data_IF_054563333044
#
_entry.id   IF_054563333044
#
_cell.length_a   1.000
_cell.length_b   1.000
_cell.length_c   1.000
_cell.angle_alpha   90.00
_cell.angle_beta   90.00
_cell.angle_gamma   90.00
#
_symmetry.space_group_name_H-M   'P 1'
#
loop_
_entity.id
_entity.type
_entity.pdbx_description
1 polymer ?
#
# COMPACT_ATOMS: atom_id res chain seq x y z
N UNK A 1 23.59 4.18 29.60
CA UNK A 1 23.88 4.08 28.00
C UNK A 1 23.49 2.87 27.61
N UNK A 2 23.05 2.77 26.55
CA UNK A 2 23.53 1.15 25.77
C UNK A 2 22.93 1.71 24.10
N UNK A 3 23.77 1.04 23.44
CA UNK A 3 23.98 0.87 21.94
C UNK A 3 23.26 -0.31 21.06
N UNK A 4 22.78 -0.47 20.25
CA UNK A 4 22.76 -1.84 19.93
C UNK A 4 22.23 -1.37 18.23
N UNK A 5 23.60 -1.71 17.15
CA UNK A 5 23.33 -2.12 15.80
C UNK A 5 22.84 -3.77 15.17
N UNK A 6 22.20 -3.63 14.37
CA UNK A 6 21.24 -5.19 13.83
C UNK A 6 21.54 -4.70 12.26
N UNK A 7 21.73 -6.35 11.71
CA UNK A 7 21.83 -6.96 10.33
C UNK A 7 20.77 -7.59 10.39
N UNK A 8 20.08 -8.15 9.62
CA UNK A 8 19.32 -9.42 9.04
C UNK A 8 18.87 -9.16 7.58
N UNK A 9 18.87 -10.37 7.56
CA UNK A 9 18.91 -10.74 5.86
C UNK A 9 18.13 -12.36 5.83
N UNK A 10 17.50 -12.45 4.72
CA UNK A 10 16.98 -13.72 4.32
C UNK A 10 17.84 -14.49 3.39
N UNK A 11 18.06 -15.68 3.87
CA UNK A 11 18.78 -16.73 2.62
C UNK A 11 17.81 -17.84 2.38
N UNK A 12 18.03 -17.90 0.99
CA UNK A 12 17.15 -19.31 0.90
C UNK A 12 18.00 -20.35 -0.27
N UNK A 13 17.33 -21.37 -0.66
CA UNK A 13 17.83 -22.06 -1.83
C UNK A 13 16.53 -22.92 -2.57
N UNK A 14 16.54 -21.70 -3.97
CA UNK A 14 15.02 -22.28 -4.29
C UNK A 14 14.64 -23.84 -5.23
N UNK A 15 14.90 -24.41 -4.66
CA UNK A 15 14.64 -26.02 -5.03
C UNK A 15 13.30 -26.68 -4.81
N UNK A 16 12.16 -26.07 -4.59
CA UNK A 16 10.69 -26.70 -4.61
C UNK A 16 10.73 -27.07 -6.11
N UNK A 17 10.84 -28.10 -6.22
CA UNK A 17 10.58 -28.84 -7.62
C UNK A 17 9.33 -29.31 -8.07
N UNK A 18 8.19 -29.27 -7.40
CA UNK A 18 6.91 -28.86 -7.28
C UNK A 18 5.89 -27.58 -7.58
N UNK A 19 6.81 -26.14 -7.00
CA UNK A 19 5.84 -24.85 -7.69
C UNK A 19 6.94 -24.84 -8.79
N UNK A 20 8.34 -25.21 -8.84
CA UNK A 20 9.12 -24.77 -10.10
C UNK A 20 8.09 -25.42 -11.19
N UNK A 21 7.58 -26.85 -11.30
CA UNK A 21 7.43 -27.80 -12.15
C UNK A 21 6.16 -26.66 -12.70
N UNK A 22 5.23 -26.20 -11.66
CA UNK A 22 3.97 -25.59 -12.07
C UNK A 22 4.41 -23.86 -13.25
N UNK A 23 5.02 -23.29 -12.31
CA UNK A 23 5.96 -22.42 -13.49
C UNK A 23 6.45 -23.01 -14.52
N UNK A 24 7.09 -24.15 -14.64
CA UNK A 24 7.27 -24.77 -15.68
C UNK A 24 6.09 -25.01 -16.99
N UNK A 25 5.40 -25.49 -16.55
CA UNK A 25 3.81 -25.57 -17.61
C UNK A 25 3.02 -24.99 -17.68
N UNK A 26 3.30 -23.96 -17.28
CA UNK A 26 2.85 -22.38 -17.44
C UNK A 26 3.74 -21.15 -18.39
N UNK A 27 5.12 -21.27 -18.45
CA UNK A 27 6.09 -21.02 -19.12
C UNK A 27 6.85 -19.66 -18.46
N UNK A 28 6.39 -19.76 -16.83
CA UNK A 28 6.63 -18.52 -16.11
C UNK A 28 7.92 -18.72 -15.62
N UNK A 29 8.82 -17.49 -15.94
CA UNK A 29 9.98 -17.62 -15.26
C UNK A 29 10.04 -17.92 -13.54
N UNK A 30 11.13 -18.72 -12.70
CA UNK A 30 11.39 -18.62 -11.44
C UNK A 30 12.58 -18.80 -11.10
N UNK A 31 13.20 -18.54 -10.24
CA UNK A 31 14.39 -18.51 -9.32
C UNK A 31 15.08 -19.96 -9.12
N UNK A 32 16.17 -20.11 -9.55
CA UNK A 32 16.79 -21.51 -9.15
C UNK A 32 18.27 -21.60 -8.28
N UNK A 33 18.10 -22.13 -7.04
CA UNK A 33 19.31 -22.51 -5.95
C UNK A 33 19.41 -21.18 -5.58
N UNK A 34 20.85 -21.34 -4.50
CA UNK A 34 20.91 -20.25 -3.75
C UNK A 34 20.64 -18.59 -4.15
N UNK A 35 19.43 -17.89 -3.47
CA UNK A 35 19.32 -16.31 -3.56
C UNK A 35 20.64 -15.57 -3.08
N UNK A 36 21.52 -15.72 -2.24
CA UNK A 36 22.36 -15.36 -1.39
C UNK A 36 21.79 -14.17 -0.31
N UNK A 37 22.04 -13.59 0.01
CA UNK A 37 21.64 -12.56 1.19
C UNK A 37 20.80 -11.47 0.46
N UNK A 38 19.15 -11.80 0.70
CA UNK A 38 18.36 -10.75 0.00
C UNK A 38 17.72 -10.06 1.66
N UNK A 39 16.74 -9.30 0.85
CA UNK A 39 15.98 -8.36 1.94
C UNK A 39 16.47 -7.96 3.24
N UNK A 40 17.42 -7.52 2.89
CA UNK A 40 18.36 -6.81 4.02
C UNK A 40 17.41 -5.90 5.25
N UNK A 41 17.74 -5.81 6.43
CA UNK A 41 17.47 -5.18 7.32
C UNK A 41 18.51 -4.34 8.09
N UNK A 42 18.63 -3.20 8.64
CA UNK A 42 19.71 -2.42 9.03
C UNK A 42 18.79 -1.71 10.75
N UNK A 43 19.21 -1.55 11.60
CA UNK A 43 19.05 -0.78 12.56
C UNK A 43 20.02 -0.60 13.31
N UNK A 44 19.70 0.65 14.26
CA UNK A 44 20.72 1.34 15.33
C UNK A 44 19.34 1.95 16.14
N UNK A 45 19.98 1.75 17.43
CA UNK A 45 18.93 2.10 18.40
C UNK A 45 20.47 2.58 19.77
N UNK A 46 20.01 4.09 20.15
CA UNK A 46 20.36 4.75 20.79
C UNK A 46 19.53 4.70 22.18
N UNK A 47 19.76 4.30 23.58
CA UNK A 47 19.53 4.68 24.88
C UNK A 47 20.28 5.72 25.61
N UNK A 48 19.40 6.35 26.37
CA UNK A 48 20.48 7.35 27.02
C UNK A 48 19.38 7.53 28.48
N UNK A 49 19.74 7.53 29.46
CA UNK A 49 19.22 8.19 30.62
C UNK A 49 20.21 7.45 32.23
N UNK A 50 19.30 8.37 32.86
CA UNK A 50 20.26 8.53 34.30
C UNK A 50 19.59 8.89 35.14
N UNK A 51 19.68 8.74 36.50
CA UNK A 51 19.20 9.55 37.81
C UNK A 51 19.88 10.61 37.98
N UNK A 52 19.66 11.80 38.43
CA UNK A 52 20.15 13.15 38.85
C UNK A 52 19.52 13.61 39.84
N UNK A 53 19.77 14.64 40.64
CA UNK A 53 19.43 15.50 41.68
C UNK A 53 19.35 14.23 43.20
N UNK A 54 20.12 13.96 43.19
CA UNK A 54 20.55 12.43 44.53
C UNK A 54 19.26 11.80 44.39
N UNK A 55 19.34 11.05 43.33
CA UNK A 55 18.23 9.98 42.84
C UNK A 55 16.61 11.13 43.27
N UNK A 56 16.59 11.91 43.16
CA UNK A 56 15.24 12.87 42.88
C UNK A 56 14.87 12.80 41.62
N UNK A 57 15.52 12.70 40.57
CA UNK A 57 15.48 13.36 39.43
C UNK A 57 15.67 11.43 38.45
N UNK A 58 15.27 11.35 37.59
CA UNK A 58 15.06 10.35 36.51
C UNK A 58 14.54 10.76 34.79
N UNK A 59 15.55 10.92 34.37
CA UNK A 59 15.60 10.56 32.45
C UNK A 59 15.91 9.80 31.75
N UNK A 60 15.09 9.62 30.82
CA UNK A 60 15.73 8.29 29.77
C UNK A 60 15.05 9.04 28.19
N UNK A 61 16.22 8.79 27.30
CA UNK A 61 15.74 9.41 25.79
C UNK A 61 15.77 8.12 25.32
N UNK A 62 15.16 8.12 23.96
CA UNK A 62 15.52 6.96 22.84
C UNK A 62 15.68 7.33 21.73
N UNK A 63 16.59 6.83 20.83
CA UNK A 63 16.35 7.17 19.11
C UNK A 63 16.69 5.30 18.70
N UNK A 64 15.82 5.15 17.74
CA UNK A 64 15.44 3.94 17.05
C UNK A 64 15.64 4.20 15.55
N UNK A 65 16.59 3.79 14.38
CA UNK A 65 16.47 3.55 13.59
C UNK A 65 16.24 2.03 12.81
N UNK A 66 15.41 2.39 11.86
CA UNK A 66 15.15 0.79 10.76
C UNK A 66 15.22 1.43 9.41
N UNK A 67 15.83 0.37 8.57
CA UNK A 67 15.92 0.38 7.22
C UNK A 67 15.47 -1.37 6.80
N UNK A 68 14.68 -1.29 6.00
CA UNK A 68 14.34 -2.62 5.70
C UNK A 68 14.41 -2.22 3.46
N UNK A 69 15.49 -3.51 3.18
CA UNK A 69 15.28 -3.48 1.85
C UNK A 69 14.30 -4.11 1.37
N UNK A 70 13.57 -3.70 -0.10
CA UNK A 70 12.59 -4.84 -0.72
C UNK A 70 12.95 -6.14 -0.98
N UNK A 71 11.93 -7.15 -0.57
CA UNK A 71 12.62 -8.48 -1.44
C UNK A 71 11.14 -8.23 -2.28
N UNK A 72 10.98 -9.37 -3.44
CA UNK A 72 10.27 -9.77 -4.70
C UNK A 72 9.59 -10.65 -4.24
N UNK A 73 8.66 -11.09 -5.22
CA UNK A 73 8.34 -12.62 -5.04
C UNK A 73 8.86 -13.53 -6.30
N UNK A 74 9.32 -12.60 -7.17
CA UNK A 74 10.43 -13.08 -8.09
C UNK A 74 11.36 -13.85 -7.68
N UNK A 75 11.82 -13.44 -6.53
CA UNK A 75 12.96 -14.03 -5.40
C UNK A 75 12.91 -15.42 -4.88
N UNK A 76 11.73 -15.75 -4.83
CA UNK A 76 11.27 -16.82 -4.38
C UNK A 76 10.66 -17.76 -5.11
N UNK A 77 11.14 -19.35 -5.61
CA UNK A 77 10.17 -19.63 -6.69
C UNK A 77 9.16 -20.50 -5.86
N UNK A 78 8.29 -20.36 -4.75
CA UNK A 78 7.12 -20.70 -4.54
C UNK A 78 6.31 -19.60 -4.55
N UNK A 79 6.81 -18.44 -5.06
CA UNK A 79 6.14 -17.04 -4.90
C UNK A 79 6.07 -16.42 -6.35
N UNK A 80 6.75 -17.09 -7.15
CA UNK A 80 7.07 -17.01 -8.46
C UNK A 80 6.29 -16.88 -9.50
N UNK A 81 4.64 -17.53 -9.08
CA UNK A 81 3.49 -17.23 -9.64
C UNK A 81 2.56 -16.96 -8.46
N UNK A 82 1.27 -16.48 -8.80
CA UNK A 82 0.08 -16.84 -8.09
C UNK A 82 -0.59 -18.46 -8.33
N UNK A 83 -0.69 -19.49 -7.70
CA UNK A 83 -1.02 -20.55 -8.02
C UNK A 83 -3.08 -20.56 -7.43
N UNK A 84 -3.73 -20.97 -8.21
CA UNK A 84 -5.15 -21.06 -8.04
C UNK A 84 -5.35 -21.72 -7.09
N UNK A 85 -6.42 -21.48 -6.20
CA UNK A 85 -7.05 -22.18 -4.84
C UNK A 85 -7.46 -23.36 -4.98
N UNK A 86 -8.20 -23.44 -6.66
CA UNK A 86 -9.11 -24.47 -6.56
C UNK A 86 -8.53 -25.97 -7.65
N UNK A 87 -6.82 -25.13 -8.15
CA UNK A 87 -6.02 -26.46 -9.21
C UNK A 87 -5.07 -26.01 -8.48
N UNK A 88 -3.91 -27.05 -8.59
CA UNK A 88 -1.96 -27.09 -8.19
C UNK A 88 -2.17 -26.44 -10.02
N UNK A 89 -1.92 -25.12 -10.32
CA UNK A 89 -1.66 -24.72 -11.53
C UNK A 89 -1.45 -22.87 -11.17
N UNK A 90 -0.79 -22.63 -11.81
CA UNK A 90 0.40 -21.04 -11.99
C UNK A 90 -1.20 -20.36 -12.63
N UNK A 91 -1.65 -19.34 -12.04
CA UNK A 91 -2.92 -18.47 -12.41
C UNK A 91 -2.49 -17.33 -13.38
N UNK A 92 -3.24 -16.39 -13.32
CA UNK A 92 -2.45 -14.92 -14.36
C UNK A 92 -3.77 -14.08 -14.42
N UNK A 93 -3.51 -12.83 -14.93
CA UNK A 93 -4.69 -12.14 -15.82
C UNK A 93 -4.80 -12.33 -17.23
N UNK A 94 -5.71 -12.26 -17.79
CA UNK A 94 -6.23 -11.84 -18.78
C UNK A 94 -6.33 -10.27 -19.77
N UNK A 95 -5.27 -9.54 -18.53
CA UNK A 95 -5.13 -8.45 -19.05
C UNK A 95 -3.09 -8.55 -19.17
N UNK A 96 -2.96 -8.46 -20.45
CA UNK A 96 -1.95 -9.31 -20.50
C UNK A 96 -0.68 -8.64 -21.31
N UNK A 97 0.08 -8.73 -21.58
CA UNK A 97 1.29 -8.45 -22.68
C UNK A 97 1.46 -9.23 -23.55
N UNK A 98 2.37 -9.31 -24.67
CA UNK A 98 1.26 -8.52 -25.58
C UNK A 98 -0.52 -8.86 -25.19
N UNK A 99 -0.76 -7.80 -25.27
CA UNK A 99 -2.60 -7.37 -25.81
C UNK A 99 -3.60 -8.50 -26.03
N UNK A 100 -4.55 -8.38 -25.62
CA UNK A 100 -5.73 -9.19 -25.98
C UNK A 100 -7.02 -8.50 -26.66
N UNK A 101 -7.63 -8.39 -27.30
CA UNK A 101 -8.93 -7.99 -28.16
C UNK A 101 -10.06 -8.56 -27.77
N UNK A 102 -10.88 -8.28 -27.29
CA UNK A 102 -12.59 -8.56 -27.18
C UNK A 102 -13.49 -8.13 -28.29
N UNK A 103 -13.86 -9.14 -29.86
CA UNK A 103 -14.00 -8.00 -30.73
C UNK A 103 -15.69 -8.25 -30.93
N UNK A 104 -16.49 -7.91 -30.79
CA UNK A 104 -17.83 -7.71 -31.05
C UNK A 104 -18.44 -7.08 -32.04
N UNK A 105 -19.46 -7.22 -32.98
CA UNK A 105 -19.92 -6.61 -34.06
C UNK A 105 -20.89 -5.34 -33.06
N UNK A 106 -20.61 -4.56 -34.24
CA UNK A 106 -22.01 -3.45 -33.70
C UNK A 106 -22.54 -2.48 -34.95
N UNK A 107 -23.54 -2.14 -34.31
CA UNK A 107 -25.20 -1.54 -35.25
C UNK A 107 -25.84 -0.85 -34.46
N UNK A 108 -26.25 0.28 -34.43
CA UNK A 108 -27.40 0.70 -34.74
C UNK A 108 -27.26 1.15 -33.09
N UNK A 109 -26.28 1.39 -32.48
CA UNK A 109 -25.80 2.09 -31.15
C UNK A 109 -25.54 1.00 -30.65
N UNK A 110 -25.16 -0.37 -30.88
CA UNK A 110 -25.59 -1.31 -29.99
C UNK A 110 -24.79 -3.11 -30.12
N UNK A 111 -24.40 -3.45 -29.63
CA UNK A 111 -23.42 -4.58 -29.59
C UNK A 111 -24.33 -5.76 -30.11
N UNK A 112 -23.68 -6.27 -31.16
CA UNK A 112 -24.35 -7.63 -31.61
C UNK A 112 -23.93 -9.14 -32.06
N UNK A 113 -25.02 -9.62 -31.20
CA UNK A 113 -24.09 -10.71 -30.79
C UNK A 113 -23.87 -11.73 -31.62
N UNK A 114 -22.62 -12.36 -31.09
CA UNK A 114 -22.25 -13.68 -32.23
C UNK A 114 -22.87 -14.77 -32.31
N UNK A 115 -22.94 -15.98 -32.75
CA UNK A 115 -23.67 -17.14 -32.73
C UNK A 115 -22.86 -17.67 -31.83
N UNK A 116 -23.77 -18.59 -30.69
CA UNK A 116 -23.03 -18.87 -29.71
C UNK A 116 -21.88 -19.90 -29.68
N UNK A 117 -20.75 -20.07 -28.84
CA UNK A 117 -19.74 -20.90 -28.75
C UNK A 117 -18.90 -20.06 -29.91
N UNK A 118 -18.61 -18.95 -30.45
CA UNK A 118 -17.96 -17.99 -31.39
C UNK A 118 -16.58 -17.42 -29.75
N UNK A 119 -15.26 -17.95 -30.18
CA UNK A 119 -14.30 -16.71 -29.31
C UNK A 119 -14.09 -15.97 -30.22
N UNK A 120 -14.85 -15.11 -29.28
CA UNK A 120 -14.66 -13.12 -29.55
C UNK A 120 -13.35 -12.58 -29.05
N UNK A 121 -12.36 -13.61 -28.69
CA UNK A 121 -10.89 -12.85 -28.09
C UNK A 121 -9.73 -13.20 -29.46
N UNK A 122 -9.34 -12.09 -29.83
CA UNK A 122 -8.25 -12.01 -30.45
C UNK A 122 -7.07 -11.28 -30.00
N UNK A 123 -5.80 -11.98 -30.46
CA UNK A 123 -4.51 -11.26 -30.03
C UNK A 123 -3.41 -11.05 -31.38
N UNK A 124 -2.68 -9.91 -31.84
CA UNK A 124 -1.66 -10.19 -32.89
C UNK A 124 -0.58 -10.50 -32.74
N UNK A 125 -0.53 -11.17 -33.74
CA UNK A 125 0.61 -12.61 -33.78
C UNK A 125 2.06 -11.75 -34.90
N UNK A 126 2.12 -11.05 -35.03
CA UNK A 126 2.68 -9.74 -36.00
C UNK A 126 2.58 -9.96 -37.30
N UNK A 127 1.32 -10.34 -37.98
CA UNK A 127 1.22 -10.38 -39.05
C UNK A 127 -0.52 -9.94 -38.91
N UNK A 128 -1.34 -10.80 -38.31
CA UNK A 128 -2.95 -10.67 -38.44
C UNK A 128 -3.49 -10.81 -36.93
N UNK A 129 -4.42 -10.71 -36.90
CA UNK A 129 -4.76 -10.91 -35.42
C UNK A 129 -5.77 -12.53 -35.51
N UNK A 130 -5.34 -12.87 -34.38
CA UNK A 130 -6.33 -15.14 -34.34
C UNK A 130 -6.55 -15.03 -32.97
N UNK A 131 -7.66 -15.89 -33.27
CA UNK A 131 -7.88 -16.01 -31.63
C UNK A 131 -7.04 -16.74 -30.60
N UNK A 132 -7.71 -15.93 -29.49
CA UNK A 132 -5.85 -16.26 -28.31
C UNK A 132 -6.20 -15.91 -27.32
N UNK A 133 -5.65 -16.01 -26.04
CA UNK A 133 -5.59 -14.91 -25.01
C UNK A 133 -4.10 -15.21 -24.76
N UNK A 134 -3.97 -13.99 -24.21
CA UNK A 134 -2.37 -14.55 -23.24
C UNK A 134 -2.72 -14.32 -21.86
N UNK A 135 -2.24 -14.96 -20.99
CA UNK A 135 -1.85 -14.82 -19.72
C UNK A 135 -0.58 -14.17 -19.03
N UNK A 136 -0.75 -12.74 -18.40
CA UNK A 136 0.71 -12.69 -17.34
C UNK A 136 0.50 -12.87 -16.13
N UNK A 137 1.98 -13.32 -15.71
CA UNK A 137 2.01 -13.52 -14.46
C UNK A 137 2.26 -12.19 -13.75
N UNK A 138 1.39 -11.46 -12.76
CA UNK A 138 1.40 -10.72 -11.88
C UNK A 138 1.94 -10.93 -10.53
N UNK A 139 2.05 -11.87 -10.20
CA UNK A 139 3.08 -12.19 -9.14
C UNK A 139 4.65 -11.81 -9.00
N UNK A 140 5.62 -11.88 -9.46
CA UNK A 140 6.78 -11.12 -9.51
C UNK A 140 7.00 -10.25 -8.99
N UNK A 141 6.38 -9.29 -9.81
CA UNK A 141 6.88 -7.75 -9.48
C UNK A 141 6.26 -7.36 -7.85
N UNK A 142 5.54 -7.96 -7.17
CA UNK A 142 4.96 -7.81 -5.74
C UNK A 142 6.36 -7.81 -4.83
N UNK A 143 6.09 -7.19 -3.63
CA UNK A 143 6.72 -6.84 -2.73
C UNK A 143 6.13 -8.48 -2.07
N UNK A 144 7.15 -9.42 -1.71
CA UNK A 144 7.38 -10.49 -0.18
C UNK A 144 7.69 -9.65 0.73
N UNK A 145 8.75 -8.82 0.97
CA UNK A 145 9.23 -7.77 1.92
C UNK A 145 8.89 -6.22 1.26
N UNK A 146 8.21 -5.52 1.67
CA UNK A 146 8.22 -3.94 1.54
C UNK A 146 9.06 -3.27 1.95
N UNK A 147 9.98 -2.43 1.22
CA UNK A 147 11.17 -1.09 1.56
C UNK A 147 10.30 -0.80 2.73
N UNK A 148 10.56 -0.13 4.19
CA UNK A 148 10.33 0.37 4.68
C UNK A 148 11.67 1.54 5.53
N UNK A 149 11.33 2.62 5.80
CA UNK A 149 12.82 3.61 6.73
C UNK A 149 11.91 4.07 7.31
N UNK A 150 12.68 4.28 8.85
CA UNK A 150 11.42 3.99 10.00
C UNK A 150 12.50 4.65 11.36
N UNK A 151 12.30 5.75 11.73
CA UNK A 151 12.76 6.39 12.58
C UNK A 151 11.40 6.85 13.97
N UNK A 152 12.01 5.83 15.44
CA UNK A 152 11.45 6.65 16.59
C UNK A 152 12.20 7.08 17.35
N UNK A 153 11.39 8.15 18.21
CA UNK A 153 12.34 8.82 19.09
C UNK A 153 11.63 8.63 20.58
N UNK A 154 11.84 8.77 21.44
CA UNK A 154 11.28 9.18 22.94
C UNK A 154 12.19 9.74 23.98
N UNK A 155 11.51 10.42 24.51
CA UNK A 155 11.96 11.16 25.82
C UNK A 155 11.37 10.71 26.78
N UNK A 156 11.38 10.64 28.78
CA UNK A 156 10.92 10.36 29.59
C UNK A 156 11.50 11.42 30.57
N UNK A 157 10.96 12.03 31.56
CA UNK A 157 11.59 12.67 32.89
C UNK A 157 10.87 12.85 33.91
N UNK A 158 11.02 12.57 35.15
CA UNK A 158 10.05 12.78 36.63
C UNK A 158 11.67 13.23 37.58
N UNK A 159 10.75 14.26 38.23
CA UNK A 159 11.31 14.97 39.35
C UNK A 159 10.75 14.77 40.51
N UNK A 160 10.79 14.00 41.52
CA UNK A 160 10.24 14.08 43.05
C UNK A 160 10.68 15.52 43.82
N UNK A 161 9.96 16.64 43.93
CA UNK A 161 10.00 17.62 44.27
C UNK A 161 9.87 17.20 46.14
N UNK A 162 8.83 16.65 46.27
CA UNK A 162 8.29 16.05 47.82
C UNK A 162 7.67 14.86 47.67
N UNK A 163 6.87 14.24 48.74
CA UNK A 163 5.64 13.12 48.61
C UNK A 163 4.56 13.54 47.70
N UNK A 164 4.40 15.13 47.52
CA UNK A 164 3.03 15.76 47.44
C UNK A 164 3.14 16.25 45.70
N UNK A 165 4.42 15.96 44.95
CA UNK A 165 4.32 16.32 43.93
C UNK A 165 5.75 15.73 43.00
N UNK A 166 5.26 14.94 41.91
CA UNK A 166 6.35 14.55 40.99
C UNK A 166 5.82 14.88 39.77
N UNK A 167 6.15 16.15 39.01
CA UNK A 167 6.27 16.47 38.03
C UNK A 167 6.99 15.28 37.20
N UNK A 168 5.98 15.03 35.87
CA UNK A 168 6.68 14.14 34.61
C UNK A 168 6.17 14.51 33.57
N UNK A 169 7.17 14.62 32.50
CA UNK A 169 7.13 14.46 30.95
C UNK A 169 7.55 13.11 29.99
N UNK A 170 6.37 12.99 28.95
CA UNK A 170 6.43 11.81 28.50
C UNK A 170 6.50 12.52 26.61
N UNK A 171 7.44 12.17 26.03
CA UNK A 171 7.54 12.56 25.07
C UNK A 171 7.99 11.35 23.24
N UNK A 172 7.22 11.19 22.02
CA UNK A 172 7.14 10.53 21.67
C UNK A 172 7.12 10.63 20.29
N UNK A 173 8.23 9.95 19.13
CA UNK A 173 8.01 10.69 17.97
C UNK A 173 7.94 9.27 16.82
N UNK A 174 7.50 9.51 15.52
CA UNK A 174 7.50 8.06 14.52
C UNK A 174 7.84 8.87 13.60
N UNK A 175 8.63 8.56 12.45
CA UNK A 175 8.61 9.20 11.25
C UNK A 175 8.49 7.83 10.49
N UNK A 176 7.92 7.64 9.71
CA UNK A 176 8.31 6.25 8.34
C UNK A 176 7.57 6.44 7.07
N UNK A 177 8.57 5.81 6.19
CA UNK A 177 8.27 5.94 4.86
C UNK A 177 7.85 4.61 4.38
N UNK A 178 7.20 4.13 3.88
CA UNK A 178 7.25 2.64 2.99
C UNK A 178 6.44 2.92 1.97
N UNK A 179 7.13 2.15 0.75
CA UNK A 179 6.19 2.18 -0.27
C UNK A 179 5.38 0.59 -0.41
N UNK A 180 4.39 0.21 -1.12
CA UNK A 180 3.43 -1.10 -1.63
C UNK A 180 3.59 -0.69 -3.16
N UNK A 181 3.58 -2.26 -3.65
CA UNK A 181 3.91 -2.49 -5.23
C UNK A 181 3.22 -3.14 -5.53
N UNK A 182 1.92 -2.61 -6.20
CA UNK A 182 1.56 -4.00 -7.18
C UNK A 182 2.23 -4.26 -9.04
N UNK A 183 1.73 -4.90 -8.93
CA UNK A 183 2.12 -5.33 -10.86
C UNK A 183 1.26 -4.39 -11.91
N UNK A 184 1.59 -3.95 -12.70
CA UNK A 184 1.46 -2.90 -13.66
C UNK A 184 -0.18 -2.90 -13.75
N UNK A 185 -0.55 -1.55 -13.87
CA UNK A 185 -1.58 -1.01 -14.69
C UNK A 185 -2.06 -1.49 -16.15
N UNK A 186 -2.80 -0.94 -16.53
CA UNK A 186 -3.37 -1.37 -18.08
C UNK A 186 -4.79 -1.16 -17.92
N UNK A 187 -4.91 -1.87 -19.54
CA UNK A 187 -6.71 -1.47 -20.16
C UNK A 187 -7.27 -2.79 -19.09
N UNK A 188 -8.35 -3.10 -18.11
CA UNK A 188 -8.51 -3.68 -17.49
C UNK A 188 -10.28 -3.70 -18.35
N UNK A 189 -10.14 -4.13 -19.61
CA UNK A 189 -11.61 -4.03 -20.57
C UNK A 189 -11.96 -2.99 -20.78
N UNK A 190 -11.12 -1.87 -21.22
CA UNK A 190 -11.70 -0.98 -21.71
C UNK A 190 -12.48 -0.90 -23.62
N UNK A 191 -13.52 -0.76 -23.26
CA UNK A 191 -14.34 -0.96 -24.16
C UNK A 191 -14.65 0.43 -25.23
N UNK A 192 -14.07 0.30 -26.86
CA UNK A 192 -14.46 1.46 -28.10
C UNK A 192 -14.95 1.09 -28.91
N UNK A 193 -15.43 1.76 -29.97
CA UNK A 193 -16.36 1.46 -30.88
C UNK A 193 -15.22 1.99 -31.91
N UNK A 194 -15.10 1.01 -32.73
CA UNK A 194 -14.34 1.49 -34.39
C UNK A 194 -15.16 1.21 -35.45
N UNK A 195 -14.47 1.74 -36.75
CA UNK A 195 -15.06 1.75 -37.77
C UNK A 195 -13.88 0.68 -38.23
N UNK A 196 -14.88 -0.49 -39.50
CA UNK A 196 -14.04 -1.31 -39.34
C UNK A 196 -13.21 -0.78 -40.43
N UNK A 197 -12.96 0.27 -40.98
CA UNK A 197 -11.96 0.74 -42.20
C UNK A 197 -11.00 1.83 -41.74
N UNK A 198 -10.77 1.97 -40.05
CA UNK A 198 -9.93 2.49 -39.49
C UNK A 198 -8.07 1.84 -39.93
N UNK A 199 -7.51 2.71 -39.92
CA UNK A 199 -6.25 2.25 -41.00
C UNK A 199 -5.49 1.38 -39.21
N UNK A 200 -5.66 2.23 -37.81
CA UNK A 200 -4.95 1.71 -36.87
C UNK A 200 -5.30 0.41 -36.35
N UNK A 201 -6.28 -0.04 -36.60
CA UNK A 201 -6.50 -1.68 -36.20
C UNK A 201 -6.60 -2.57 -37.77
N UNK A 202 -6.37 -2.54 -38.61
CA UNK A 202 -5.42 -3.05 -39.46
C UNK A 202 -6.64 -3.91 -40.05
N UNK A 203 -6.29 -5.22 -39.77
CA UNK A 203 -7.21 -6.56 -40.75
C UNK A 203 -8.04 -6.61 -39.31
N UNK A 204 -7.92 -6.38 -37.90
CA UNK A 204 -9.12 -6.59 -37.27
C UNK A 204 -10.55 -6.80 -37.54
N UNK A 205 -11.02 -6.68 -37.91
CA UNK A 205 -12.41 -6.99 -38.56
C UNK A 205 -12.62 -8.03 -39.49
N UNK A 206 -11.80 -7.91 -40.08
CA UNK A 206 -11.70 -8.60 -41.48
C UNK A 206 -11.41 -10.18 -40.65
N UNK A 207 -10.60 -10.27 -39.75
CA UNK A 207 -9.66 -11.37 -39.51
C UNK A 207 -10.79 -11.89 -38.08
N UNK A 208 -11.44 -10.82 -37.37
CA UNK A 208 -12.75 -11.34 -36.77
C UNK A 208 -13.86 -12.04 -37.39
N UNK A 209 -13.72 -11.83 -38.62
CA UNK A 209 -15.36 -11.90 -39.51
C UNK A 209 -16.34 -10.80 -39.29
N UNK A 210 -15.98 -9.49 -39.07
CA UNK A 210 -17.29 -8.54 -38.41
C UNK A 210 -17.90 -8.25 -39.47
N UNK A 211 -19.24 -8.37 -39.63
CA UNK A 211 -20.06 -8.31 -41.39
C UNK A 211 -20.40 -7.08 -41.01
N UNK A 212 -20.45 -6.12 -39.78
CA UNK A 212 -21.04 -4.82 -39.62
C UNK A 212 -19.90 -3.80 -39.81
N UNK A 213 -20.41 -2.39 -39.96
CA UNK A 213 -19.32 -1.55 -40.57
C UNK A 213 -18.61 -1.42 -39.04
N UNK A 214 -18.86 -1.38 -38.13
CA UNK A 214 -18.12 -0.75 -36.70
C UNK A 214 -17.80 -2.38 -35.90
N UNK A 215 -17.15 -2.17 -35.03
CA UNK A 215 -16.75 -3.07 -34.05
C UNK A 215 -17.19 -2.85 -32.67
N UNK A 216 -17.28 -3.28 -31.84
CA UNK A 216 -17.03 -2.60 -30.49
C UNK A 216 -15.30 -4.28 -29.99
N UNK A 217 -14.74 -2.85 -30.12
CA UNK A 217 -13.68 -3.52 -29.00
C UNK A 217 -13.44 -3.46 -27.86
N UNK A 218 -13.04 -4.69 -27.09
CA UNK A 218 -12.44 -4.13 -25.41
C UNK A 218 -11.10 -4.67 -25.09
N UNK A 219 -10.41 -3.55 -25.16
CA UNK A 219 -8.60 -3.71 -24.63
C UNK A 219 -8.37 -4.16 -23.56
N UNK A 220 -7.99 -5.21 -23.89
CA UNK A 220 -6.88 -6.26 -22.51
C UNK A 220 -5.50 -5.86 -22.78
N UNK A 221 -4.59 -5.05 -21.90
CA UNK A 221 -3.44 -5.02 -22.01
C UNK A 221 -2.82 -4.18 -20.92
N UNK A 222 -1.50 -4.98 -20.75
CA UNK A 222 -0.84 -4.99 -18.98
C UNK A 222 0.24 -3.34 -19.77
N UNK A 223 0.78 -2.57 -18.63
CA UNK A 223 1.35 -1.92 -19.15
C UNK A 223 3.11 -2.18 -18.36
N UNK A 224 3.19 -3.09 -19.27
CA UNK A 224 4.85 -3.27 -18.81
C UNK A 224 5.92 -2.45 -19.69
N UNK A 225 5.54 -1.14 -20.14
CA UNK A 225 6.50 -0.08 -20.46
C UNK A 225 6.68 0.84 -19.88
N UNK A 226 5.64 1.11 -19.12
CA UNK A 226 5.70 2.08 -17.72
C UNK A 226 5.94 1.34 -16.75
N UNK A 227 5.41 0.08 -15.98
CA UNK A 227 6.17 -0.79 -14.79
C UNK A 227 5.01 -0.24 -13.92
N UNK A 228 5.26 -0.63 -12.67
CA UNK A 228 4.19 -0.92 -11.76
C UNK A 228 3.74 -0.06 -11.03
N UNK A 229 2.41 -0.23 -11.02
CA UNK A 229 1.95 0.49 -9.81
C UNK A 229 2.26 0.72 -8.50
N UNK A 230 2.76 1.63 -7.75
CA UNK A 230 3.22 1.84 -6.70
C UNK A 230 2.44 3.06 -5.76
N UNK A 231 1.80 2.90 -4.69
CA UNK A 231 1.45 3.69 -3.53
C UNK A 231 2.64 3.76 -2.19
N UNK A 232 3.08 4.93 -2.03
CA UNK A 232 4.25 4.95 -1.43
C UNK A 232 3.33 6.27 0.10
N UNK A 233 3.51 5.67 1.32
CA UNK A 233 2.47 6.43 2.71
C UNK A 233 4.21 7.13 3.11
N UNK A 234 3.77 8.26 3.71
CA UNK A 234 4.75 8.65 4.46
C UNK A 234 3.94 9.23 6.20
N UNK A 235 4.24 8.45 7.11
CA UNK A 235 3.46 8.32 8.19
C UNK A 235 4.17 9.30 9.27
N UNK A 236 4.05 10.39 9.93
CA UNK A 236 4.32 11.29 10.73
C UNK A 236 3.40 11.09 12.27
N UNK A 237 4.18 10.70 13.14
CA UNK A 237 3.18 11.08 14.55
C UNK A 237 4.32 11.43 15.77
N UNK A 238 3.77 12.54 16.63
CA UNK A 238 3.99 12.80 17.34
C UNK A 238 3.03 13.06 18.86
N UNK A 239 3.72 12.49 20.22
CA UNK A 239 2.67 12.67 21.15
C UNK A 239 3.45 13.26 22.67
N UNK A 240 3.03 13.75 23.23
CA UNK A 240 3.44 14.33 24.42
C UNK A 240 2.82 14.75 25.55
N UNK A 241 2.68 13.96 27.19
CA UNK A 241 2.21 14.32 27.78
C UNK A 241 3.06 14.61 28.75
N UNK A 242 2.59 16.06 29.51
CA UNK A 242 3.17 16.22 30.86
C UNK A 242 2.17 16.33 31.88
N UNK A 243 2.19 15.95 33.25
CA UNK A 243 1.54 15.62 33.79
C UNK A 243 2.64 15.97 35.74
N UNK A 244 1.92 15.72 36.25
CA UNK A 244 1.98 15.31 38.52
C UNK A 244 1.36 14.75 39.06
N UNK A 245 2.10 13.96 39.93
CA UNK A 245 1.24 13.16 40.53
C UNK A 245 2.00 13.48 41.98
N UNK A 246 1.51 12.71 43.03
CA UNK A 246 1.66 12.41 44.28
C UNK A 246 0.36 12.18 45.56
N UNK A 247 1.25 12.27 46.80
CA UNK A 247 0.06 12.40 47.66
C UNK A 247 -0.70 13.53 48.04
N UNK A 248 -1.96 13.00 48.36
CA UNK A 248 -2.57 13.89 49.50
C UNK A 248 -3.00 12.94 50.77
N UNK A 249 -3.61 14.10 51.55
CA UNK A 249 -4.25 13.66 53.39
C UNK A 249 -3.30 13.37 54.18
N UNK A 250 -1.98 13.17 53.84
CA UNK A 250 -0.81 12.64 54.49
C UNK A 250 -0.60 11.56 53.83
N UNK A 251 -0.30 11.41 52.64
CA UNK A 251 -0.40 10.16 51.42
C UNK A 251 -1.35 9.25 51.39
N UNK A 252 -2.74 9.43 52.79
CA UNK A 252 -3.36 8.46 52.92
C UNK A 252 -3.99 8.36 51.19
N UNK A 253 -4.02 9.49 50.36
CA UNK A 253 -4.78 9.60 49.19
C UNK A 253 -3.21 9.42 48.12
N UNK A 254 -3.70 8.57 46.45
CA UNK A 254 -2.72 9.81 45.79
C UNK A 254 -3.62 10.32 44.65
N UNK A 255 -2.72 11.21 44.08
CA UNK A 255 -2.99 11.68 42.69
C UNK A 255 -2.35 11.61 41.43
N UNK A 256 -2.84 11.96 40.28
CA UNK A 256 -2.12 11.53 39.01
C UNK A 256 -3.16 12.78 38.02
N UNK A 257 -2.33 13.92 37.75
CA UNK A 257 -2.96 15.20 36.32
C UNK A 257 -2.26 15.20 35.63
N UNK A 258 -2.82 15.12 34.25
CA UNK A 258 -1.81 15.11 32.97
C UNK A 258 -2.73 15.88 32.34
N UNK A 259 -2.03 16.31 30.86
CA UNK A 259 -2.24 16.65 29.95
C UNK A 259 -1.57 16.37 28.55
N UNK A 260 -2.28 15.77 27.80
CA UNK A 260 -1.77 15.18 26.52
C UNK A 260 -1.95 15.55 25.50
N UNK A 261 -1.33 15.81 24.72
CA UNK A 261 -1.51 16.10 23.04
C UNK A 261 -0.85 15.69 22.17
N UNK A 262 -1.25 15.10 20.88
CA UNK A 262 -0.38 14.37 19.95
C UNK A 262 -1.11 14.55 18.90
N UNK A 263 -0.29 14.51 17.53
CA UNK A 263 -0.88 14.75 15.95
C UNK A 263 -0.28 12.99 15.35
N UNK A 264 -0.90 12.67 14.53
CA UNK A 264 -0.75 11.81 13.24
C UNK A 264 -1.12 12.25 12.00
N UNK A 265 0.07 12.66 10.96
CA UNK A 265 -0.44 12.74 9.66
C UNK A 265 0.37 11.78 8.74
N UNK A 266 -0.30 11.16 7.56
CA UNK A 266 -0.23 9.93 6.78
C UNK A 266 -0.16 10.64 5.33
N UNK A 267 0.56 10.61 4.72
CA UNK A 267 0.28 11.18 3.05
C UNK A 267 0.53 9.51 2.52
N UNK A 268 -0.56 9.49 1.35
CA UNK A 268 -0.52 8.35 0.59
C UNK A 268 -0.31 9.01 -0.63
N UNK A 269 0.12 8.67 -2.04
CA UNK A 269 0.89 8.64 -3.15
C UNK A 269 0.57 7.56 -3.82
N UNK A 270 -0.30 7.57 -4.81
CA UNK A 270 -0.40 6.69 -5.58
C UNK A 270 -0.19 6.67 -6.84
N UNK A 271 0.88 6.05 -7.91
CA UNK A 271 1.36 6.51 -8.90
C UNK A 271 0.75 5.17 -9.99
N UNK A 272 1.19 5.67 -11.53
CA UNK A 272 1.08 4.55 -12.39
C UNK A 272 -0.11 3.98 -12.85
N UNK A 273 -1.50 4.30 -12.06
CA UNK A 273 -3.01 3.31 -12.57
C UNK A 273 -3.38 4.34 -13.60
N UNK A 274 -3.99 3.41 -14.76
CA UNK A 274 -3.99 3.72 -16.15
C UNK A 274 -5.79 4.53 -15.96
N UNK A 275 -5.56 5.55 -16.88
CA UNK A 275 -6.74 6.26 -16.62
C UNK A 275 -7.27 5.54 -18.03
N UNK A 276 -9.11 4.95 -17.66
CA UNK A 276 -9.65 4.43 -19.04
C UNK A 276 -9.60 5.16 -20.22
N UNK A 277 -9.86 6.53 -19.84
CA UNK A 277 -10.19 7.55 -20.60
C UNK A 277 -9.40 7.85 -21.60
N UNK A 278 -7.86 8.05 -20.80
CA UNK A 278 -6.60 7.95 -21.57
C UNK A 278 -6.74 6.85 -22.74
N UNK A 279 -6.74 5.80 -22.03
CA UNK A 279 -6.27 4.59 -22.90
C UNK A 279 -7.26 4.88 -24.16
N UNK A 280 -8.96 5.05 -23.85
CA UNK A 280 -9.75 4.98 -25.18
C UNK A 280 -9.38 5.99 -26.31
N UNK A 281 -8.92 7.54 -25.49
CA UNK A 281 -8.37 8.64 -26.92
C UNK A 281 -7.40 7.94 -27.51
N UNK A 282 -6.12 7.69 -26.79
CA UNK A 282 -4.82 7.62 -27.38
C UNK A 282 -4.80 5.83 -28.17
N UNK A 283 -5.88 5.09 -27.91
CA UNK A 283 -5.97 3.89 -29.06
C UNK A 283 -6.13 4.42 -30.50
N UNK A 284 -6.91 5.33 -30.50
CA UNK A 284 -7.74 6.24 -31.42
C UNK A 284 -7.08 7.00 -31.70
N UNK A 285 -5.43 7.75 -31.50
CA UNK A 285 -4.27 8.41 -32.19
C UNK A 285 -4.82 9.72 -31.61
N UNK A 286 -5.93 9.92 -30.39
CA UNK A 286 -6.28 11.02 -29.59
C UNK A 286 -7.30 11.95 -30.52
N UNK A 287 -8.19 11.46 -31.41
CA UNK A 287 -9.02 11.64 -32.05
C UNK A 287 -10.31 10.85 -32.03
N UNK A 288 -10.15 10.29 -31.04
CA UNK A 288 -11.45 9.43 -30.63
C UNK A 288 -12.90 10.41 -30.35
N UNK A 289 -14.04 10.34 -31.32
CA UNK A 289 -14.90 10.95 -31.05
C UNK A 289 -15.75 10.85 -29.80
N UNK A 290 -15.85 10.50 -28.71
CA UNK A 290 -16.11 10.29 -27.59
C UNK A 290 -15.06 10.76 -26.25
N UNK A 291 -14.13 10.44 -26.66
CA UNK A 291 -13.37 10.71 -25.23
C UNK A 291 -12.54 11.74 -25.64
N UNK A 292 -12.16 11.97 -27.30
CA UNK A 292 -11.13 13.18 -27.73
C UNK A 292 -9.90 13.57 -27.26
N UNK A 293 -9.28 14.05 -26.89
CA UNK A 293 -7.83 14.29 -26.86
C UNK A 293 -7.42 14.22 -25.14
N UNK A 294 -6.20 14.50 -24.76
CA UNK A 294 -5.64 15.28 -23.15
C UNK A 294 -3.80 15.52 -23.74
N UNK A 295 -3.55 16.44 -22.26
CA UNK A 295 -2.02 16.90 -22.56
C UNK A 295 -1.42 15.98 -22.61
N UNK A 296 -0.59 15.76 -23.53
CA UNK A 296 0.56 14.77 -24.01
C UNK A 296 0.13 13.16 -24.66
N UNK A 297 -1.06 13.99 -24.80
CA UNK A 297 -1.72 12.88 -25.52
C UNK A 297 -1.33 12.47 -27.00
N UNK A 298 -0.44 10.80 -26.87
CA UNK A 298 0.35 10.38 -28.32
C UNK A 298 -0.45 8.90 -28.78
N UNK A 299 0.09 8.53 -29.89
CA UNK A 299 -0.64 6.90 -30.04
C UNK A 299 0.00 6.11 -29.33
N UNK A 300 -1.07 5.61 -28.18
CA UNK A 300 -0.50 4.15 -28.15
C UNK A 300 -1.22 3.26 -28.61
N UNK A 301 0.05 2.54 -29.40
CA UNK A 301 -0.50 1.63 -30.66
C UNK A 301 -0.64 -0.16 -29.99
N UNK A 302 -1.51 0.29 -28.95
CA UNK A 302 -1.70 -1.17 -28.66
C UNK A 302 -2.24 -2.53 -29.39
N UNK A 303 -2.58 -1.73 -30.94
CA UNK A 303 -3.12 -2.68 -31.71
C UNK A 303 -2.05 -3.79 -32.30
N UNK A 304 -0.89 -3.29 -32.34
CA UNK A 304 0.00 -4.19 -32.85
C UNK A 304 1.48 -4.11 -31.94
N UNK A 305 0.94 -3.77 -30.24
CA UNK A 305 2.02 -3.87 -29.07
C UNK A 305 3.77 -2.78 -29.25
N UNK A 306 3.19 -2.01 -30.33
CA UNK A 306 4.45 -1.38 -30.32
C UNK A 306 3.93 0.51 -29.49
N UNK A 307 4.23 -0.14 -28.50
CA UNK A 307 4.33 0.86 -27.18
C UNK A 307 5.12 1.39 -26.79
N UNK A 308 5.67 3.04 -26.65
CA UNK A 308 6.65 3.46 -26.02
C UNK A 308 6.45 3.83 -25.03
N UNK A 309 7.51 3.93 -24.11
CA UNK A 309 7.33 4.22 -23.08
C UNK A 309 6.60 5.65 -22.33
N UNK A 310 7.29 6.67 -23.12
CA UNK A 310 6.05 7.73 -23.32
C UNK A 310 4.34 7.52 -23.18
N UNK A 311 4.64 7.04 -24.52
CA UNK A 311 2.95 6.81 -24.42
C UNK A 311 2.43 5.90 -23.43
N UNK A 312 2.71 5.03 -23.13
CA UNK A 312 2.20 4.15 -21.81
C UNK A 312 2.50 5.35 -20.40
N UNK A 313 3.23 6.26 -20.26
CA UNK A 313 3.42 6.91 -19.11
C UNK A 313 2.35 7.92 -19.02
N UNK A 314 1.69 8.33 -20.58
CA UNK A 314 0.79 9.34 -20.51
C UNK A 314 -0.71 8.48 -20.07
N UNK A 315 -0.95 7.42 -20.04
CA UNK A 315 -2.36 6.70 -19.92
C UNK A 315 -2.16 7.00 -18.43
N UNK A 316 -1.15 7.31 -17.98
CA UNK A 316 -0.90 7.00 -15.94
C UNK A 316 -1.44 8.30 -15.31
N UNK A 317 -2.06 8.06 -13.93
CA UNK A 317 -2.74 9.14 -13.16
C UNK A 317 -1.54 9.06 -12.14
N UNK A 318 -2.10 10.24 -11.20
CA UNK A 318 -1.47 10.50 -10.05
C UNK A 318 -2.42 10.49 -8.93
N UNK A 319 -2.62 9.71 -7.93
CA UNK A 319 -4.09 9.93 -6.41
C UNK A 319 -2.97 10.44 -5.40
N UNK A 320 -3.80 10.77 -4.36
CA UNK A 320 -3.26 11.31 -3.20
C UNK A 320 -3.77 11.20 -2.56
N UNK A 321 -3.62 10.82 -0.78
CA UNK A 321 -4.60 10.97 0.17
C UNK A 321 -4.09 11.68 1.38
N UNK A 322 -4.34 12.60 1.83
CA UNK A 322 -3.59 13.34 3.26
C UNK A 322 -4.45 12.86 4.47
N UNK A 323 -4.09 12.40 5.33
CA UNK A 323 -5.11 12.33 6.32
C UNK A 323 -4.01 12.93 7.55
N UNK A 324 -4.96 13.85 8.59
CA UNK A 324 -4.32 13.99 9.49
C UNK A 324 -5.63 14.23 10.85
N UNK A 325 -5.18 13.47 12.27
CA UNK A 325 -5.56 13.27 13.09
C UNK A 325 -5.20 14.38 14.30
N UNK A 326 -5.42 15.19 15.67
CA UNK A 326 -4.70 15.63 16.34
C UNK A 326 -6.16 15.45 17.51
N UNK A 327 -5.11 14.82 18.74
CA UNK A 327 -5.63 14.62 20.13
C UNK A 327 -5.39 15.33 21.20
N UNK A 328 -6.24 15.87 22.16
CA UNK A 328 -5.71 16.45 23.08
C UNK A 328 -6.72 16.14 24.13
N UNK A 329 -6.43 15.87 25.68
CA UNK A 329 -6.77 15.94 26.58
C UNK A 329 -6.40 15.78 28.14
N UNK A 330 -7.31 16.16 28.84
CA UNK A 330 -6.96 16.61 30.07
C UNK A 330 -7.76 15.55 30.99
N UNK A 331 -6.51 14.87 31.74
CA UNK A 331 -7.52 13.83 32.92
C UNK A 331 -6.68 14.33 34.53
N UNK A 332 -7.62 13.86 35.16
CA UNK A 332 -6.75 13.93 36.68
C UNK A 332 -8.15 12.53 37.42
N UNK A 333 -6.96 11.73 37.98
CA UNK A 333 -7.84 11.15 38.92
C UNK A 333 -7.07 11.21 40.28
N UNK A 334 -7.86 10.92 41.36
CA UNK A 334 -7.34 10.38 42.94
C UNK A 334 -8.34 9.56 43.26
N UNK A 335 -7.82 8.97 44.16
CA UNK A 335 -8.00 7.48 44.82
C UNK A 335 -7.63 7.31 46.27
N UNK A 336 -7.77 7.03 46.86
CA UNK A 336 -7.23 6.51 48.40
C UNK A 336 -8.37 5.70 49.45
N UNK A 337 -7.98 5.40 50.73
CA UNK A 337 -8.86 5.01 51.42
C UNK A 337 -9.81 6.12 52.25
N UNK A 338 -10.90 6.00 52.50
CA UNK A 338 -12.38 6.64 53.40
C UNK A 338 -11.83 6.84 54.94
N UNK A 339 -10.90 6.17 55.51
CA UNK A 339 -10.72 5.59 56.44
C UNK A 339 -11.96 5.21 57.52
N UNK A 340 -12.82 4.23 57.38
CA UNK A 340 -13.82 3.72 57.81
C UNK A 340 -14.15 2.87 56.89
N UNK A 341 -14.40 1.50 57.56
CA UNK A 341 -14.79 0.34 57.16
C UNK A 341 -16.33 -0.43 57.36
N UNK A 342 -16.68 -1.37 57.22
CA UNK A 342 -18.16 -1.52 57.65
C UNK A 342 -17.71 -2.82 58.71
N UNK A 343 -18.38 -3.07 60.17
CA UNK A 343 -17.86 -4.30 61.08
C UNK A 343 -18.16 -5.38 60.73
N UNK A 344 -19.45 -5.39 59.44
CA UNK A 344 -19.76 -6.84 58.89
C UNK A 344 -18.33 -7.43 57.94
N UNK A 345 -17.38 -6.47 57.98
CA UNK A 345 -16.25 -7.01 56.64
C UNK A 345 -14.85 -7.01 57.35
N UNK A 346 -15.35 -7.18 58.58
CA UNK A 346 -13.98 -7.01 59.38
C UNK A 346 -13.14 -5.60 59.95
N UNK A 347 -13.32 -4.47 59.04
CA UNK A 347 -13.18 -3.05 59.56
C UNK A 347 -12.49 -2.73 58.40
N UNK A 348 -12.26 -3.74 57.13
CA UNK A 348 -11.59 -3.15 55.89
C UNK A 348 -12.15 -2.14 55.29
N UNK A 349 -10.81 -0.74 55.11
CA UNK A 349 -11.10 0.19 54.73
C UNK A 349 -12.30 0.40 53.35
N UNK A 350 -13.05 1.49 53.26
CA UNK A 350 -13.55 1.62 52.15
C UNK A 350 -12.93 2.14 51.19
N UNK A 351 -12.17 1.60 50.30
CA UNK A 351 -11.50 2.54 48.97
C UNK A 351 -12.39 3.63 47.69
N UNK A 352 -12.49 4.60 47.41
CA UNK A 352 -13.07 5.55 46.48
C UNK A 352 -11.64 5.66 45.48
N UNK A 353 -12.31 5.53 44.05
CA UNK A 353 -11.45 6.88 43.35
C UNK A 353 -12.76 7.73 42.40
N UNK A 354 -11.99 8.69 42.43
CA UNK A 354 -12.88 10.10 41.49
C UNK A 354 -11.82 10.44 40.58
N UNK A 355 -12.36 10.68 39.39
CA UNK A 355 -11.67 11.37 38.39
C UNK A 355 -12.77 12.11 37.49
N UNK A 356 -11.86 13.53 36.86
CA UNK A 356 -12.34 13.71 35.74
C UNK A 356 -11.41 13.70 34.14
N UNK A 357 -12.19 13.85 33.39
CA UNK A 357 -11.28 13.81 32.12
C UNK A 357 -11.93 14.55 30.78
N UNK A 358 -11.00 15.30 30.17
CA UNK A 358 -12.15 15.66 28.81
C UNK A 358 -11.02 15.40 27.54
N UNK A 359 -11.63 15.11 26.78
CA UNK A 359 -10.73 15.20 25.61
C UNK A 359 -11.28 15.53 24.34
N UNK A 360 -10.75 16.03 23.17
CA UNK A 360 -10.89 16.66 22.31
C UNK A 360 -10.11 16.13 20.60
N UNK A 361 -10.71 15.81 19.87
CA UNK A 361 -10.02 14.64 18.62
C UNK A 361 -10.77 15.65 17.12
N UNK A 362 -9.82 15.91 16.50
CA UNK A 362 -9.76 16.60 14.89
C UNK A 362 -9.58 15.47 14.06
N UNK A 363 -10.31 15.30 12.93
CA UNK A 363 -9.78 14.26 11.65
C UNK A 363 -10.00 15.40 10.32
N UNK A 364 -9.07 15.65 9.74
CA UNK A 364 -8.98 16.36 8.44
C UNK A 364 -8.31 15.03 7.17
N UNK A 365 -9.43 15.01 6.21
CA UNK A 365 -9.16 14.99 5.13
C UNK A 365 -8.74 15.47 4.01
N UNK A 366 -7.76 15.25 2.78
CA UNK A 366 -8.12 15.73 1.54
C UNK A 366 -7.45 14.43 0.66
N UNK A 367 -7.66 14.36 -0.35
CA UNK A 367 -7.39 13.18 -1.55
C UNK A 367 -8.46 13.81 -2.51
N UNK A 368 -7.33 13.17 -3.69
CA UNK A 368 -7.34 12.99 -5.01
C UNK A 368 -7.32 11.62 -5.55
N UNK A 369 -8.29 11.42 -6.64
CA UNK A 369 -8.38 9.63 -6.70
C UNK A 369 -8.56 10.03 -8.70
N UNK A 370 -7.54 8.80 -9.09
CA UNK A 370 -7.76 8.72 -10.78
C UNK A 370 -8.68 7.36 -10.79
#
# INVERSE_FOLDING_TARGET
VSLNLGYSAFHHNNDDKTVQQLNKDRGFPYPTGNSGLDGTSHSAELVLGSSFADNKGHAMGWLTWRENEALYQAERDYSACSVSATSAACGGSGTANPGRFTVNQYANGGVVNWPTGKNANYVWNGKNYQNGTYLYNYAPINFYQRPDNRVTAGFMASYDINDYATPYVEAMFLERRSSTQIAESGAFGVPIVVDCNNPLIGTMCADAGVATSQAQVTLWKRNVEGGPRISSSDDSTYRITAGMRGGLFGSSWTYDASATFGRTKTIDIGKNDFLNTNIAAAALGCTDPVYGTFPGCSLYDIWTDKISKEAADAMAGTSFSIYKTSYSSLSAVADGFLGWGFPTAGGEEIGLAVGAGRRHYTYTSDYDGD
#
